data_IF_022539494384
#
_entry.id   IF_022539494384
#
_cell.length_a   1.000
_cell.length_b   1.000
_cell.length_c   1.000
_cell.angle_alpha   90.00
_cell.angle_beta   90.00
_cell.angle_gamma   90.00
#
_symmetry.space_group_name_H-M   'P 1'
#
loop_
_entity.id
_entity.type
_entity.pdbx_description
1 polymer ?
#
# COMPACT_ATOMS: atom_id res chain seq x y z
N UNK A 1 -67.99 -26.77 21.01
CA UNK A 1 -67.71 -25.96 19.66
C UNK A 1 -66.21 -25.18 19.87
N UNK A 2 -65.86 -24.83 18.98
CA UNK A 2 -64.59 -25.30 18.41
C UNK A 2 -63.30 -23.97 18.38
N UNK A 3 -62.44 -24.12 18.92
CA UNK A 3 -61.20 -23.47 18.83
C UNK A 3 -60.12 -22.79 17.67
N UNK A 4 -60.48 -21.63 17.21
CA UNK A 4 -60.02 -20.93 16.48
C UNK A 4 -58.81 -20.85 16.59
N UNK A 5 -57.60 -21.70 15.60
CA UNK A 5 -56.32 -21.02 15.26
C UNK A 5 -56.17 -21.23 14.06
N UNK A 6 -55.41 -19.97 13.75
CA UNK A 6 -55.11 -19.51 12.07
C UNK A 6 -54.33 -18.09 12.11
N UNK A 7 -53.31 -17.42 11.37
CA UNK A 7 -52.71 -18.60 10.80
C UNK A 7 -50.94 -17.51 11.12
N UNK A 8 -49.72 -18.26 10.85
CA UNK A 8 -48.58 -18.00 11.35
C UNK A 8 -48.17 -18.18 9.67
N UNK A 9 -48.12 -17.02 8.98
CA UNK A 9 -47.18 -16.91 7.70
C UNK A 9 -45.73 -17.16 8.11
N UNK A 10 -45.12 -18.33 7.53
CA UNK A 10 -43.55 -18.27 7.36
C UNK A 10 -43.87 -18.17 5.93
N UNK A 11 -42.51 -17.31 5.84
CA UNK A 11 -41.98 -17.31 4.22
C UNK A 11 -40.24 -17.08 4.79
N UNK A 12 -39.73 -18.08 4.50
CA UNK A 12 -38.18 -18.16 4.92
C UNK A 12 -37.99 -18.56 3.18
N UNK A 13 -37.31 -17.35 2.76
CA UNK A 13 -36.32 -17.40 1.60
C UNK A 13 -35.30 -17.83 2.32
N UNK A 14 -34.77 -18.80 2.69
CA UNK A 14 -33.11 -19.60 2.50
C UNK A 14 -32.67 -19.02 1.24
N UNK A 15 -32.32 -17.71 0.78
CA UNK A 15 -31.30 -17.30 -0.58
C UNK A 15 -30.18 -17.93 -0.19
N UNK A 16 -29.94 -19.30 -0.01
CA UNK A 16 -28.30 -19.57 -0.14
C UNK A 16 -27.49 -19.25 -1.04
N UNK A 17 -26.56 -18.56 -1.04
CA UNK A 17 -25.87 -18.20 -1.83
C UNK A 17 -24.91 -18.90 -2.70
N UNK A 18 -25.16 -19.26 -3.66
CA UNK A 18 -24.75 -20.65 -4.64
C UNK A 18 -23.59 -19.83 -4.93
N UNK A 19 -22.49 -20.15 -4.00
CA UNK A 19 -21.03 -20.05 -4.04
C UNK A 19 -20.33 -21.31 -5.38
N UNK A 20 -19.91 -21.06 -6.66
CA UNK A 20 -19.43 -21.49 -7.71
C UNK A 20 -18.02 -21.48 -6.72
N UNK A 21 -17.74 -23.11 -7.08
CA UNK A 21 -16.11 -23.39 -6.45
C UNK A 21 -15.10 -22.63 -7.69
N UNK A 22 -14.29 -21.59 -7.59
CA UNK A 22 -13.78 -21.46 -8.73
C UNK A 22 -12.18 -22.15 -8.48
N UNK A 23 -12.53 -23.23 -9.22
CA UNK A 23 -11.27 -24.29 -9.53
C UNK A 23 -10.09 -23.61 -10.37
N UNK A 24 -9.71 -22.34 -9.82
CA UNK A 24 -8.26 -21.58 -9.97
C UNK A 24 -7.11 -22.51 -10.28
N UNK A 25 -7.20 -23.57 -11.76
CA UNK A 25 -5.92 -23.72 -11.70
C UNK A 25 -5.22 -22.83 -11.63
N UNK A 26 -4.04 -23.63 -11.05
CA UNK A 26 -2.73 -23.10 -10.84
C UNK A 26 -2.25 -22.74 -12.00
N UNK A 27 -1.93 -21.42 -12.21
CA UNK A 27 -1.23 -20.84 -13.60
C UNK A 27 -0.16 -21.35 -13.72
N UNK A 28 0.29 -21.65 -14.97
CA UNK A 28 1.32 -22.09 -15.57
C UNK A 28 2.81 -20.93 -15.26
N UNK A 29 3.46 -21.07 -14.39
CA UNK A 29 4.29 -20.45 -14.33
C UNK A 29 5.01 -19.95 -15.45
N UNK A 30 5.36 -20.37 -16.76
CA UNK A 30 5.77 -19.77 -17.89
C UNK A 30 5.21 -18.70 -17.99
N UNK A 31 3.93 -19.01 -18.30
CA UNK A 31 2.63 -17.94 -19.26
C UNK A 31 2.71 -16.67 -18.21
N UNK A 32 3.24 -16.66 -16.83
CA UNK A 32 3.53 -15.57 -15.55
C UNK A 32 4.49 -14.55 -16.10
N UNK A 33 5.62 -15.44 -16.37
CA UNK A 33 6.71 -15.01 -16.71
C UNK A 33 6.96 -14.45 -18.23
N UNK A 34 6.15 -14.89 -19.23
CA UNK A 34 6.32 -14.26 -20.41
C UNK A 34 5.10 -13.07 -20.29
N UNK A 35 3.95 -13.16 -19.55
CA UNK A 35 3.07 -11.79 -19.35
C UNK A 35 4.05 -10.91 -18.19
N UNK A 36 4.92 -11.28 -17.55
CA UNK A 36 6.02 -10.06 -16.97
C UNK A 36 7.16 -9.66 -17.80
N UNK A 37 7.21 -10.29 -18.43
CA UNK A 37 8.42 -9.93 -19.64
C UNK A 37 8.23 -9.22 -20.98
N UNK A 38 6.38 -9.45 -21.61
CA UNK A 38 5.78 -8.48 -22.00
C UNK A 38 5.73 -6.93 -22.03
N UNK A 39 5.48 -7.26 -20.56
CA UNK A 39 5.37 -5.94 -20.02
C UNK A 39 6.36 -5.21 -19.52
N UNK A 40 7.16 -6.26 -19.26
CA UNK A 40 8.90 -5.23 -19.43
C UNK A 40 8.96 -4.71 -20.20
N UNK A 41 9.03 -5.22 -21.87
CA UNK A 41 9.70 -4.88 -22.97
C UNK A 41 9.02 -4.17 -23.58
N UNK A 42 7.80 -3.48 -23.35
CA UNK A 42 7.02 -2.25 -23.67
C UNK A 42 7.86 -1.15 -23.82
N UNK A 43 8.25 -0.88 -24.78
CA UNK A 43 9.31 0.64 -25.04
C UNK A 43 8.38 1.92 -24.04
N UNK A 44 8.94 1.74 -22.88
CA UNK A 44 8.52 2.76 -22.27
C UNK A 44 9.57 3.59 -21.79
N UNK A 45 9.70 4.96 -21.99
CA UNK A 45 10.88 5.74 -21.46
C UNK A 45 10.88 5.43 -19.94
N UNK A 46 12.74 5.16 -20.14
CA UNK A 46 13.09 5.47 -18.71
C UNK A 46 14.43 6.30 -18.02
N UNK A 47 13.34 7.47 -17.58
CA UNK A 47 14.33 7.92 -16.66
C UNK A 47 15.14 7.49 -15.52
N UNK A 48 16.37 8.63 -15.97
CA UNK A 48 17.23 7.93 -14.56
C UNK A 48 17.54 9.12 -13.86
N UNK A 49 17.53 9.20 -12.90
CA UNK A 49 18.10 10.50 -11.78
C UNK A 49 19.02 9.85 -10.78
N UNK A 50 20.47 10.64 -10.43
CA UNK A 50 21.34 10.31 -9.68
C UNK A 50 21.43 11.36 -8.96
N UNK A 51 21.54 11.07 -7.40
CA UNK A 51 21.24 11.76 -5.88
C UNK A 51 22.13 11.90 -5.22
N UNK A 52 23.08 12.59 -4.48
CA UNK A 52 24.32 12.56 -3.86
C UNK A 52 23.70 11.82 -2.57
N UNK A 53 22.92 11.59 -1.91
CA UNK A 53 22.56 11.80 -0.59
C UNK A 53 21.49 10.35 -1.04
N UNK A 54 21.37 9.50 0.33
CA UNK A 54 21.12 8.53 0.49
C UNK A 54 19.88 8.45 1.35
N UNK A 55 18.43 7.98 1.50
CA UNK A 55 17.63 8.88 2.63
C UNK A 55 18.01 7.93 3.46
N UNK A 56 17.59 8.44 4.86
CA UNK A 56 18.12 7.45 6.40
C UNK A 56 18.90 7.81 7.50
N UNK A 57 19.24 9.05 7.67
CA UNK A 57 19.82 10.06 8.48
C UNK A 57 18.95 9.93 9.91
N UNK A 58 17.67 9.56 9.48
CA UNK A 58 16.82 9.48 10.29
C UNK A 58 17.02 8.13 11.24
N UNK A 59 17.12 7.01 10.79
CA UNK A 59 16.81 5.55 10.71
C UNK A 59 17.04 4.75 11.99
N UNK A 60 17.59 6.00 12.45
CA UNK A 60 18.33 4.77 13.89
C UNK A 60 18.25 5.97 15.31
N UNK A 61 17.66 7.41 14.56
CA UNK A 61 17.28 8.34 15.95
C UNK A 61 16.16 7.54 16.81
N UNK A 62 15.93 7.36 17.59
CA UNK A 62 15.33 6.92 18.60
C UNK A 62 14.21 7.44 19.55
N UNK A 63 13.32 8.38 18.37
CA UNK A 63 12.58 9.69 18.55
C UNK A 63 11.17 9.46 18.59
N UNK A 64 10.16 9.95 19.64
CA UNK A 64 9.14 10.62 19.63
C UNK A 64 8.94 11.24 18.60
N UNK A 65 7.42 11.26 17.69
CA UNK A 65 7.10 12.46 16.52
C UNK A 65 7.50 13.57 16.70
N UNK A 66 7.70 14.40 18.18
CA UNK A 66 7.63 16.04 18.24
C UNK A 66 9.05 16.18 17.73
N UNK A 67 10.18 14.97 18.20
CA UNK A 67 11.41 15.07 18.02
C UNK A 67 12.37 14.71 16.78
N UNK A 68 11.18 14.21 15.77
CA UNK A 68 11.39 13.90 14.56
C UNK A 68 10.76 15.66 13.83
N UNK A 69 9.90 15.83 14.17
CA UNK A 69 9.09 17.29 13.82
C UNK A 69 10.48 18.13 14.05
N UNK A 70 11.06 18.26 15.18
CA UNK A 70 12.30 18.96 15.61
C UNK A 70 13.51 19.23 14.58
N UNK A 71 13.95 18.19 14.29
CA UNK A 71 15.09 17.89 13.33
C UNK A 71 14.83 17.84 12.26
N UNK A 72 13.35 17.79 11.68
CA UNK A 72 13.42 18.15 10.30
C UNK A 72 13.00 19.63 9.95
N UNK A 73 12.67 20.24 11.90
CA UNK A 73 12.54 21.72 10.82
C UNK A 73 13.96 22.73 11.27
N UNK A 74 14.79 21.81 11.30
CA UNK A 74 15.90 22.27 11.50
C UNK A 74 16.87 22.07 9.97
N UNK A 75 16.70 20.83 9.73
CA UNK A 75 17.53 20.39 8.45
C UNK A 75 16.87 20.89 7.43
N UNK A 76 15.47 21.19 7.50
CA UNK A 76 14.31 21.61 6.08
C UNK A 76 13.26 22.87 6.59
N UNK A 77 13.95 23.74 6.96
CA UNK A 77 13.13 24.84 7.71
C UNK A 77 12.01 25.64 6.67
N UNK A 78 10.94 25.82 7.03
CA UNK A 78 9.94 26.33 6.23
C UNK A 78 10.49 27.08 5.22
N UNK A 79 9.71 26.67 3.93
CA UNK A 79 10.49 27.71 2.93
C UNK A 79 11.54 26.74 2.30
N UNK A 80 11.89 25.75 2.41
CA UNK A 80 12.96 24.87 1.89
C UNK A 80 12.31 24.33 0.17
N UNK A 81 11.18 24.81 -0.13
CA UNK A 81 10.31 24.25 -1.07
C UNK A 81 10.37 23.85 -2.74
N UNK A 82 11.74 24.27 -2.96
CA UNK A 82 12.42 24.29 -4.28
C UNK A 82 12.74 22.86 -4.70
N UNK A 83 11.84 21.88 -4.61
CA UNK A 83 12.60 20.44 -4.54
C UNK A 83 12.42 20.43 -6.51
N UNK A 84 13.23 20.33 -7.53
CA UNK A 84 13.38 19.46 -8.27
C UNK A 84 12.29 18.97 -8.82
N UNK A 85 11.76 18.91 -9.58
CA UNK A 85 10.82 18.19 -10.62
C UNK A 85 11.24 17.30 -10.95
N UNK A 86 10.63 15.88 -10.78
CA UNK A 86 11.27 14.54 -11.56
C UNK A 86 10.16 14.83 -12.76
N UNK A 87 11.21 14.07 -14.14
CA UNK A 87 9.93 13.87 -15.45
C UNK A 87 8.56 13.08 -15.02
N UNK A 88 7.87 14.05 -15.31
CA UNK A 88 6.43 13.85 -15.18
C UNK A 88 5.80 12.23 -15.47
N UNK A 89 6.30 11.68 -16.42
CA UNK A 89 5.46 10.61 -17.51
C UNK A 89 6.83 8.97 -17.08
N UNK A 90 6.59 8.08 -17.35
CA UNK A 90 7.70 6.91 -18.23
C UNK A 90 8.17 6.50 -16.59
N UNK A 91 8.70 5.09 -16.65
CA UNK A 91 9.25 4.83 -15.55
C UNK A 91 10.62 5.79 -15.10
N UNK A 92 10.82 5.71 -13.63
CA UNK A 92 11.41 6.41 -13.36
C UNK A 92 12.67 5.30 -12.08
N UNK A 93 13.69 5.91 -12.15
CA UNK A 93 14.81 4.81 -11.15
C UNK A 93 15.90 6.27 -10.55
N UNK A 94 15.63 6.18 -9.51
CA UNK A 94 16.44 7.21 -8.66
C UNK A 94 17.49 6.58 -7.51
N UNK A 95 18.68 6.52 -8.40
CA UNK A 95 19.69 6.09 -7.52
C UNK A 95 20.70 6.96 -6.60
N UNK A 96 21.05 7.06 -5.60
CA UNK A 96 21.88 7.45 -4.58
C UNK A 96 22.97 6.39 -3.95
N UNK A 97 24.24 7.34 -3.82
CA UNK A 97 25.24 6.88 -2.62
C UNK A 97 24.33 6.04 -1.35
N UNK A 98 25.07 4.72 -1.55
CA UNK A 98 25.05 4.16 -0.12
C UNK A 98 26.45 3.60 0.64
N UNK A 99 26.47 3.91 1.76
CA UNK A 99 28.22 2.62 2.06
C UNK A 99 27.47 1.67 2.70
N UNK A 100 28.17 0.59 2.20
CA UNK A 100 27.88 -0.40 2.67
C UNK A 100 28.48 -0.70 4.28
N UNK A 101 28.37 -2.36 4.84
CA UNK A 101 29.19 -2.82 6.27
C UNK A 101 30.35 -2.23 6.47
N UNK A 102 30.83 -2.16 5.06
CA UNK A 102 33.06 -2.12 5.06
C UNK A 102 33.02 -0.81 4.47
N UNK A 103 32.35 0.23 4.62
CA UNK A 103 32.47 1.38 4.38
C UNK A 103 32.55 1.84 3.00
N UNK A 104 32.33 1.02 2.20
CA UNK A 104 32.37 1.02 0.95
C UNK A 104 31.34 1.56 0.09
N UNK A 105 31.17 2.82 -0.85
CA UNK A 105 30.17 3.45 -1.47
C UNK A 105 29.49 2.30 -2.70
N UNK A 106 28.59 2.28 -2.24
CA UNK A 106 27.74 1.52 -3.43
C UNK A 106 26.44 2.58 -3.83
N UNK A 107 25.93 2.29 -5.32
CA UNK A 107 24.82 2.90 -6.14
C UNK A 107 23.70 1.71 -5.18
N UNK A 108 22.54 2.26 -4.86
CA UNK A 108 21.63 1.86 -4.19
C UNK A 108 20.48 2.45 -4.82
N UNK A 109 19.12 1.45 -4.87
CA UNK A 109 17.87 2.45 -6.04
C UNK A 109 17.28 3.17 -4.72
N UNK A 110 17.27 3.81 -4.87
CA UNK A 110 16.14 5.06 -3.79
C UNK A 110 14.46 4.62 -4.07
N UNK A 111 14.68 4.95 -5.53
CA UNK A 111 13.41 5.09 -5.32
C UNK A 111 13.14 4.45 -7.08
N UNK A 112 11.57 3.89 -7.11
CA UNK A 112 11.46 3.40 -8.60
C UNK A 112 9.75 4.04 -8.96
N UNK A 113 9.70 4.45 -10.24
CA UNK A 113 8.21 4.36 -10.34
C UNK A 113 8.25 3.51 -11.88
N UNK A 114 6.68 2.94 -11.42
CA UNK A 114 6.06 2.07 -12.24
C UNK A 114 5.51 2.82 -13.02
N UNK A 115 4.77 2.37 -14.51
CA UNK A 115 3.66 2.68 -15.34
C UNK A 115 2.80 1.62 -15.32
N UNK A 116 1.37 1.67 -15.42
CA UNK A 116 0.19 0.50 -15.52
C UNK A 116 0.20 -0.45 -13.91
N UNK A 117 0.50 0.22 -13.18
CA UNK A 117 0.72 -1.07 -12.28
C UNK A 117 -0.99 -1.29 -11.71
N UNK A 118 -1.82 0.03 -11.96
CA UNK A 118 -3.09 -0.83 -11.88
C UNK A 118 -3.75 0.12 -13.44
N UNK A 119 -4.32 -0.58 -13.70
CA UNK A 119 -5.15 -0.36 -15.07
C UNK A 119 -6.20 0.59 -14.94
N UNK A 120 -6.31 1.25 -16.13
CA UNK A 120 -7.52 1.78 -16.40
C UNK A 120 -9.48 1.77 -16.17
N UNK A 121 -9.49 0.26 -16.35
CA UNK A 121 -10.63 -0.53 -16.09
C UNK A 121 -10.42 -0.73 -14.60
N UNK A 122 -9.33 -1.65 -13.70
CA UNK A 122 -9.35 -1.09 -12.62
C UNK A 122 -9.21 -0.08 -11.80
N UNK A 123 -8.71 0.84 -12.42
CA UNK A 123 -8.98 2.51 -11.49
C UNK A 123 -10.43 2.86 -11.67
N UNK A 124 -11.28 2.78 -12.17
CA UNK A 124 -12.25 3.19 -12.75
C UNK A 124 -13.01 1.95 -11.22
N UNK A 125 -13.36 1.39 -11.52
CA UNK A 125 -13.83 -0.08 -10.45
C UNK A 125 -13.16 0.45 -9.35
N UNK A 126 -12.18 0.80 -8.89
CA UNK A 126 -11.48 1.57 -7.51
C UNK A 126 -12.32 2.66 -7.37
N UNK A 127 -12.01 3.38 -7.98
CA UNK A 127 -12.97 4.65 -7.62
C UNK A 127 -14.51 4.53 -7.42
N UNK A 128 -15.00 3.77 -7.95
CA UNK A 128 -16.77 3.14 -7.61
C UNK A 128 -17.07 2.90 -6.52
N UNK A 129 -15.90 1.46 -6.30
CA UNK A 129 -16.34 0.75 -4.83
C UNK A 129 -15.92 1.49 -3.92
N UNK A 130 -14.77 2.78 -3.78
CA UNK A 130 -14.74 3.68 -2.80
C UNK A 130 -15.83 4.48 -2.71
N UNK A 131 -16.18 5.45 -3.82
CA UNK A 131 -17.23 6.60 -3.55
C UNK A 131 -18.79 5.35 -3.01
N UNK A 132 -19.14 4.16 -3.08
CA UNK A 132 -19.93 3.31 -2.74
C UNK A 132 -19.72 3.00 -1.37
N UNK A 133 -18.42 2.78 -0.53
CA UNK A 133 -18.11 3.03 0.54
C UNK A 133 -18.64 4.30 1.44
N UNK A 134 -17.83 4.83 0.93
CA UNK A 134 -18.31 6.32 2.12
C UNK A 134 -19.85 6.52 1.56
N UNK A 135 -20.35 6.65 0.81
CA UNK A 135 -22.17 6.89 0.63
C UNK A 135 -22.66 5.58 1.72
N UNK A 136 -22.31 4.77 1.66
CA UNK A 136 -22.46 3.67 2.66
C UNK A 136 -22.08 3.69 4.25
N UNK A 137 -21.60 5.17 4.73
CA UNK A 137 -21.04 5.54 5.81
C UNK A 137 -19.82 4.50 6.31
N UNK A 138 -18.81 4.39 5.25
CA UNK A 138 -17.38 4.01 5.68
C UNK A 138 -16.78 4.84 7.20
N UNK A 139 -16.47 4.24 8.28
CA UNK A 139 -15.88 4.52 9.45
C UNK A 139 -14.65 4.52 9.26
N UNK A 140 -14.12 5.56 10.17
CA UNK A 140 -12.24 5.38 10.42
C UNK A 140 -12.10 5.44 11.53
N UNK A 141 -11.08 5.50 12.02
CA UNK A 141 -10.41 5.14 13.02
C UNK A 141 -10.60 6.77 14.13
N UNK A 142 -11.65 6.92 14.94
CA UNK A 142 -10.86 8.12 16.00
C UNK A 142 -9.44 8.40 16.21
N UNK A 143 -8.98 9.57 16.00
CA UNK A 143 -7.31 10.12 16.40
C UNK A 143 -6.55 9.47 15.87
N UNK A 144 -6.47 9.24 14.45
CA UNK A 144 -5.76 8.40 13.88
C UNK A 144 -4.50 8.91 12.98
N UNK A 145 -4.07 10.34 12.77
CA UNK A 145 -3.94 10.89 11.93
C UNK A 145 -3.47 12.23 11.64
N UNK A 146 -3.64 13.09 12.71
CA UNK A 146 -3.45 14.66 12.73
C UNK A 146 -2.19 14.63 12.70
N UNK A 147 -1.15 13.97 13.13
CA UNK A 147 0.02 14.13 12.87
C UNK A 147 0.71 14.27 11.42
N UNK A 148 0.08 13.16 10.31
CA UNK A 148 0.40 13.60 9.32
C UNK A 148 -0.40 13.74 8.01
N UNK A 149 -1.77 14.06 8.73
CA UNK A 149 -2.72 14.34 7.20
C UNK A 149 -3.74 15.11 8.28
N UNK A 150 -4.80 15.83 7.40
CA UNK A 150 -6.16 16.50 7.40
C UNK A 150 -7.11 15.29 6.98
N UNK A 151 -6.91 14.36 6.28
CA UNK A 151 -7.60 13.78 6.00
C UNK A 151 -7.59 12.42 6.60
N UNK A 152 -8.61 11.41 6.82
CA UNK A 152 -8.49 10.12 7.29
C UNK A 152 -8.01 8.68 6.35
N UNK A 153 -7.24 7.96 6.77
CA UNK A 153 -7.07 7.30 5.94
C UNK A 153 -7.86 5.88 6.99
N UNK A 154 -8.59 4.66 6.10
CA UNK A 154 -8.62 3.26 6.70
C UNK A 154 -7.33 2.56 6.61
N UNK A 155 -7.28 1.50 7.23
CA UNK A 155 -5.90 0.58 7.11
C UNK A 155 -6.70 -0.95 6.99
N UNK A 156 -6.61 -1.28 5.93
CA UNK A 156 -7.21 -3.06 5.50
C UNK A 156 -6.06 -3.85 5.51
N UNK A 157 -6.19 -5.20 5.96
CA UNK A 157 -5.32 -6.22 5.80
C UNK A 157 -4.57 -6.22 7.52
N UNK A 158 -3.75 -7.01 7.05
CA UNK A 158 -2.70 -7.10 8.50
C UNK A 158 -1.60 -6.56 8.90
N UNK A 159 -2.13 -6.80 10.60
CA UNK A 159 -0.89 -5.46 10.79
C UNK A 159 -0.47 -6.07 12.57
N UNK A 160 1.02 -6.04 12.65
CA UNK A 160 1.57 -6.49 13.75
C UNK A 160 2.13 -5.62 14.96
N UNK A 161 1.98 -4.12 14.26
CA UNK A 161 2.69 -2.77 14.92
C UNK A 161 2.37 -3.04 16.74
N UNK A 162 1.18 -3.50 17.23
CA UNK A 162 0.69 -3.38 19.03
C UNK A 162 0.80 -4.55 18.96
N UNK A 163 1.38 -5.48 18.33
CA UNK A 163 0.76 -7.58 19.34
C UNK A 163 2.36 -8.03 19.06
N UNK A 164 1.95 -9.10 19.59
CA UNK A 164 3.22 -10.01 19.35
C UNK A 164 2.69 -11.05 18.39
N UNK A 165 1.63 -10.95 17.47
CA UNK A 165 1.78 -11.49 16.62
C UNK A 165 0.65 -10.84 15.23
N UNK A 166 0.72 -11.25 13.97
CA UNK A 166 -0.27 -10.86 13.37
C UNK A 166 -1.87 -10.83 13.18
N UNK A 167 -2.47 -9.79 12.95
CA UNK A 167 -3.65 -9.89 13.40
C UNK A 167 -4.67 -8.95 12.38
N UNK A 168 -5.82 -9.20 11.73
CA UNK A 168 -6.35 -8.45 11.27
C UNK A 168 -6.66 -6.68 11.75
N UNK A 169 -6.80 -5.88 10.86
CA UNK A 169 -6.79 -4.52 11.22
C UNK A 169 -8.26 -4.38 11.87
N UNK A 170 -8.94 -3.20 12.86
CA UNK A 170 -9.86 -3.06 13.15
C UNK A 170 -11.12 -2.68 12.11
N UNK A 171 -10.37 -1.72 11.19
CA UNK A 171 -11.08 -1.54 10.14
C UNK A 171 -11.68 -2.54 9.14
N UNK A 172 -11.02 -3.70 8.98
CA UNK A 172 -11.11 -4.78 8.43
C UNK A 172 -12.12 -5.52 8.39
N UNK A 173 -12.08 -6.10 10.21
CA UNK A 173 -13.64 -7.37 10.32
C UNK A 173 -14.26 -6.72 11.92
N UNK A 174 -14.05 -5.42 12.33
CA UNK A 174 -15.12 -5.63 13.58
C UNK A 174 -15.27 -3.93 13.27
N UNK A 175 -15.08 -2.53 12.51
CA UNK A 175 -15.54 -1.62 12.67
C UNK A 175 -16.89 -1.22 11.58
N UNK A 176 -16.60 -1.75 10.39
CA UNK A 176 -17.58 -1.71 9.20
C UNK A 176 -19.10 -2.36 9.44
N UNK A 177 -19.96 -1.56 8.76
CA UNK A 177 -21.54 -2.18 8.31
C UNK A 177 -21.42 -3.30 7.26
N UNK A 178 -22.43 -4.18 7.20
CA UNK A 178 -22.35 -5.34 6.40
C UNK A 178 -22.18 -4.68 5.00
N UNK A 179 -22.61 -3.93 4.28
CA UNK A 179 -22.84 -3.48 2.88
C UNK A 179 -21.45 -3.00 2.93
N UNK A 180 -20.80 -1.77 3.87
CA UNK A 180 -19.16 -1.42 3.86
C UNK A 180 -18.49 -2.72 3.47
N UNK A 181 -18.19 -3.53 4.71
CA UNK A 181 -17.30 -5.00 4.69
C UNK A 181 -17.85 -5.71 2.78
N UNK A 182 -18.65 -5.95 2.61
CA UNK A 182 -18.79 -6.21 1.11
C UNK A 182 -18.22 -5.75 0.06
N UNK A 183 -18.65 -4.05 0.32
CA UNK A 183 -17.49 -3.65 -0.77
C UNK A 183 -16.43 -3.59 -0.72
N UNK A 184 -15.99 -3.39 0.69
CA UNK A 184 -14.11 -3.35 1.20
C UNK A 184 -13.79 -5.04 0.49
N UNK A 185 -14.46 -5.87 0.75
CA UNK A 185 -14.03 -7.18 -0.11
C UNK A 185 -14.19 -7.16 -1.19
N UNK A 186 -14.71 -6.49 -1.94
CA UNK A 186 -14.62 -6.29 -3.66
C UNK A 186 -13.65 -5.67 -3.94
N UNK A 187 -13.29 -4.49 -3.16
CA UNK A 187 -12.16 -3.70 -3.63
C UNK A 187 -10.69 -4.25 -3.35
N UNK A 188 -10.63 -5.06 -2.00
CA UNK A 188 -9.43 -5.21 -1.83
C UNK A 188 -9.48 -6.86 -2.64
N UNK A 189 -10.46 -7.07 -2.87
CA UNK A 189 -10.03 -8.66 -3.75
C UNK A 189 -9.57 -8.07 -4.92
N UNK A 190 -10.20 -7.08 -5.67
CA UNK A 190 -9.77 -6.65 -7.09
C UNK A 190 -8.05 -6.37 -6.45
N UNK A 191 -7.77 -5.63 -5.72
CA UNK A 191 -6.08 -5.21 -5.70
C UNK A 191 -5.67 -6.88 -5.21
N UNK A 192 -5.87 -7.80 -4.76
CA UNK A 192 -5.53 -9.03 -4.38
C UNK A 192 -5.41 -10.00 -5.45
N UNK A 193 -6.37 -9.77 -6.74
CA UNK A 193 -6.92 -10.34 -7.84
C UNK A 193 -5.72 -9.83 -8.79
N UNK A 194 -5.37 -8.54 -8.75
CA UNK A 194 -4.63 -7.84 -10.06
C UNK A 194 -3.86 -7.16 -9.84
N UNK A 195 -3.77 -6.45 -8.72
CA UNK A 195 -3.00 -5.27 -8.61
C UNK A 195 -1.47 -6.15 -8.22
N UNK A 196 -1.59 -6.70 -6.93
CA UNK A 196 -0.61 -7.43 -6.47
C UNK A 196 0.20 -8.79 -6.77
N UNK A 197 -0.31 -8.87 -7.81
CA UNK A 197 0.49 -10.09 -8.73
C UNK A 197 1.33 -9.38 -9.46
N UNK A 198 1.04 -7.75 -9.90
CA UNK A 198 2.14 -6.66 -10.73
C UNK A 198 2.88 -6.94 -9.91
N UNK A 199 2.80 -6.69 -8.40
CA UNK A 199 3.52 -5.78 -7.81
C UNK A 199 4.70 -6.70 -7.31
N UNK A 200 4.16 -8.63 -6.78
CA UNK A 200 5.29 -9.54 -6.81
C UNK A 200 5.71 -9.62 -8.07
N UNK A 201 5.58 -9.70 -9.48
CA UNK A 201 6.04 -9.92 -10.13
C UNK A 201 7.72 -8.58 -10.25
N UNK A 202 7.73 -7.31 -9.91
CA UNK A 202 8.41 -6.01 -9.49
C UNK A 202 9.15 -6.77 -8.74
N UNK A 203 8.66 -7.11 -7.04
CA UNK A 203 9.55 -7.72 -6.15
C UNK A 203 10.55 -8.77 -6.71
N UNK A 204 10.16 -9.95 -7.48
CA UNK A 204 10.79 -11.07 -8.00
C UNK A 204 11.79 -10.77 -8.52
N UNK A 205 11.45 -9.45 -9.90
CA UNK A 205 12.24 -9.28 -10.54
C UNK A 205 13.66 -8.37 -10.09
N UNK A 206 13.45 -7.18 -9.36
CA UNK A 206 13.91 -6.20 -9.53
C UNK A 206 14.65 -6.10 -7.89
N UNK A 207 13.68 -6.58 -6.66
CA UNK A 207 14.08 -7.28 -5.00
C UNK A 207 13.93 -8.08 -4.84
N UNK A 208 14.55 -9.16 -5.21
CA UNK A 208 14.52 -10.95 -5.08
C UNK A 208 14.66 -10.56 -3.27
N UNK A 209 15.76 -10.39 -2.57
CA UNK A 209 16.15 -10.13 -1.15
C UNK A 209 15.18 -9.74 -0.47
N UNK A 210 14.08 -8.99 -1.08
CA UNK A 210 13.05 -8.43 -0.30
C UNK A 210 12.02 -9.15 -0.41
N UNK A 211 11.42 -9.62 -1.26
CA UNK A 211 10.41 -10.88 -1.91
C UNK A 211 10.82 -12.03 -1.30
N UNK A 212 12.01 -12.44 -0.73
CA UNK A 212 12.26 -13.79 -0.34
C UNK A 212 12.03 -13.28 1.27
N UNK A 213 12.18 -12.26 2.03
CA UNK A 213 11.92 -12.03 2.90
C UNK A 213 10.27 -11.32 3.17
N UNK A 214 9.71 -11.19 2.46
CA UNK A 214 7.73 -11.32 2.41
C UNK A 214 7.50 -12.70 1.71
N UNK A 215 8.59 -13.49 1.47
CA UNK A 215 7.82 -15.02 1.61
C UNK A 215 7.81 -15.47 3.04
N UNK A 216 8.90 -15.31 3.70
CA UNK A 216 8.85 -15.84 4.97
C UNK A 216 7.74 -14.88 5.80
N UNK A 217 7.56 -14.21 5.90
CA UNK A 217 6.31 -13.45 6.27
C UNK A 217 5.08 -13.46 6.12
N UNK A 218 4.66 -14.23 4.55
CA UNK A 218 4.04 -14.53 4.33
C UNK A 218 3.12 -16.18 4.98
N UNK A 219 4.16 -17.07 5.33
CA UNK A 219 4.59 -18.18 5.04
C UNK A 219 3.46 -17.99 7.00
N UNK A 220 4.64 -17.39 7.66
CA UNK A 220 4.11 -17.03 8.97
C UNK A 220 2.48 -16.44 9.42
N UNK A 221 2.01 -15.62 8.52
CA UNK A 221 1.00 -14.65 8.47
C UNK A 221 0.13 -15.77 8.13
N UNK A 222 0.01 -16.79 7.13
CA UNK A 222 -0.95 -17.29 6.36
C UNK A 222 -1.04 -18.95 7.47
N UNK A 223 0.00 -19.18 7.98
CA UNK A 223 0.01 -19.74 9.38
C UNK A 223 -1.04 -19.14 10.57
N UNK A 224 -0.33 -18.37 11.21
CA UNK A 224 -1.29 -17.64 12.45
C UNK A 224 -3.18 -17.19 12.31
N UNK A 225 -2.75 -17.08 10.96
CA UNK A 225 -4.07 -16.40 10.78
C UNK A 225 -5.18 -17.18 9.70
N UNK A 226 -4.96 -18.70 9.52
CA UNK A 226 -5.27 -19.67 8.72
C UNK A 226 -7.05 -19.69 8.79
N UNK A 227 -7.75 -19.43 9.70
CA UNK A 227 -9.05 -19.51 9.45
C UNK A 227 -9.19 -18.09 8.68
N UNK A 228 -8.90 -17.05 9.37
CA UNK A 228 -9.45 -15.84 8.80
C UNK A 228 -8.97 -15.77 7.52
N UNK A 229 -7.69 -16.45 6.94
CA UNK A 229 -7.66 -16.27 5.46
C UNK A 229 -8.81 -17.28 4.47
N UNK A 230 -9.25 -18.11 5.59
CA UNK A 230 -10.46 -19.24 4.69
C UNK A 230 -11.52 -18.11 4.57
N UNK A 231 -11.77 -17.63 5.65
CA UNK A 231 -12.94 -16.80 5.40
C UNK A 231 -12.59 -15.80 4.72
N UNK A 232 -11.93 -14.76 4.59
CA UNK A 232 -11.84 -13.74 3.58
C UNK A 232 -10.27 -13.97 2.93
N UNK A 233 -10.36 -14.42 1.87
CA UNK A 233 -9.27 -14.89 1.19
C UNK A 233 -8.90 -13.69 -0.11
N UNK A 234 -9.48 -12.78 0.54
CA UNK A 234 -9.28 -11.41 -0.60
C UNK A 234 -7.99 -10.65 0.08
N UNK A 235 -8.34 -11.02 1.29
CA UNK A 235 -6.94 -10.69 2.28
C UNK A 235 -5.30 -11.20 1.87
N UNK A 236 -5.11 -12.43 0.94
CA UNK A 236 -4.13 -12.50 0.47
C UNK A 236 -3.81 -11.75 -0.86
N UNK A 237 -2.84 -10.96 -0.92
CA UNK A 237 -2.21 -10.02 -1.49
C UNK A 237 -0.51 -10.94 -1.65
N UNK A 238 -0.44 -12.54 -1.94
CA UNK A 238 0.81 -13.05 -1.97
C UNK A 238 2.07 -12.76 -2.15
N UNK A 239 1.70 -12.15 -0.32
CA UNK A 239 3.39 -11.13 -0.01
C UNK A 239 3.94 -10.11 -0.82
N UNK A 240 3.17 -9.58 -1.82
CA UNK A 240 3.39 -8.16 -2.46
C UNK A 240 3.62 -7.14 -1.33
N UNK A 241 2.45 -7.17 -0.14
CA UNK A 241 2.36 -6.10 0.99
C UNK A 241 1.20 -7.13 1.68
N UNK A 242 1.15 -6.67 3.21
CA UNK A 242 0.18 -7.21 4.14
C UNK A 242 -0.94 -6.06 4.23
N UNK A 243 -0.84 -5.03 4.35
CA UNK A 243 -1.81 -4.00 4.66
C UNK A 243 -1.41 -2.91 3.35
N UNK A 244 -3.00 -2.66 3.10
CA UNK A 244 -3.23 -1.47 2.70
C UNK A 244 -3.68 -0.35 3.37
N UNK A 245 -3.66 1.11 3.19
CA UNK A 245 -3.86 1.90 3.44
C UNK A 245 -4.50 2.90 2.71
N UNK A 246 -6.29 3.13 2.58
CA UNK A 246 -7.01 3.84 1.62
C UNK A 246 -7.18 5.09 1.80
N UNK A 247 -7.33 5.98 1.21
CA UNK A 247 -7.68 7.22 1.83
C UNK A 247 -8.10 8.35 0.41
N UNK A 248 -9.03 9.12 0.41
CA UNK A 248 -9.12 10.40 0.00
C UNK A 248 -8.03 11.64 -0.04
N UNK A 249 -7.60 12.09 -0.79
CA UNK A 249 -6.55 13.25 -0.49
C UNK A 249 -5.22 12.71 -0.67
N UNK A 250 -4.60 13.40 0.18
CA UNK A 250 -2.70 13.16 0.42
C UNK A 250 -2.45 12.91 1.98
N UNK A 251 -1.08 13.08 2.21
CA UNK A 251 -0.22 13.21 3.19
C UNK A 251 0.60 14.21 3.38
N UNK A 252 0.26 15.84 3.29
CA UNK A 252 0.62 16.70 3.22
C UNK A 252 2.05 17.27 4.33
N UNK A 253 2.06 16.47 5.28
CA UNK A 253 2.69 16.68 6.38
C UNK A 253 4.08 15.95 6.13
N UNK A 254 5.40 16.42 6.39
CA UNK A 254 6.68 15.83 6.22
C UNK A 254 6.71 14.77 7.23
N UNK A 255 6.97 13.72 7.09
CA UNK A 255 6.99 12.37 7.86
C UNK A 255 7.87 11.06 7.63
N UNK A 256 8.03 9.63 8.56
CA UNK A 256 8.22 8.57 8.03
C UNK A 256 7.37 7.52 8.76
N UNK A 257 7.66 6.73 7.72
CA UNK A 257 6.67 5.59 8.07
C UNK A 257 7.12 4.29 8.86
N UNK A 258 7.36 4.82 10.55
CA UNK A 258 7.95 4.49 11.08
C UNK A 258 7.35 2.81 11.82
N UNK A 259 6.84 2.61 11.07
CA UNK A 259 6.31 1.34 11.31
C UNK A 259 6.48 0.34 10.63
N UNK A 260 6.79 0.59 9.14
CA UNK A 260 7.52 -0.05 8.33
C UNK A 260 8.95 -0.71 8.41
N UNK A 261 9.11 -1.53 7.66
CA UNK A 261 10.17 -2.54 7.84
C UNK A 261 11.23 -1.73 7.43
N UNK A 262 12.68 -1.27 8.43
CA UNK A 262 13.63 -0.73 7.78
C UNK A 262 14.41 -1.28 6.53
N UNK A 263 13.88 -3.05 5.89
CA UNK A 263 14.65 -3.61 5.00
C UNK A 263 13.20 -3.93 3.84
N UNK A 264 11.98 -3.10 3.98
CA UNK A 264 10.81 -3.61 3.53
C UNK A 264 10.94 -2.56 2.06
N UNK A 265 9.77 -2.73 1.89
CA UNK A 265 9.62 -1.37 0.50
C UNK A 265 8.10 -1.02 0.27
N UNK A 266 7.39 -0.13 0.31
CA UNK A 266 6.25 0.21 0.63
C UNK A 266 5.70 1.09 -0.58
N UNK A 267 4.65 0.66 -1.41
CA UNK A 267 4.12 1.22 -2.81
C UNK A 267 2.97 1.79 -2.47
N UNK A 268 2.98 3.32 -2.96
CA UNK A 268 2.38 4.52 -3.41
C UNK A 268 2.17 4.49 -4.54
N UNK A 269 0.45 4.52 -4.79
CA UNK A 269 -0.31 4.43 -6.14
C UNK A 269 -1.38 5.64 -5.52
N UNK A 270 -2.25 6.04 -6.65
CA UNK A 270 -3.10 6.76 -7.14
C UNK A 270 -4.24 6.41 -8.05
N UNK A 271 -5.38 6.70 -7.82
CA UNK A 271 -6.60 6.60 -8.68
C UNK A 271 -7.52 7.33 -8.39
N UNK A 272 -8.47 8.34 -9.58
CA UNK A 272 -9.11 9.73 -9.72
C UNK A 272 -8.40 10.31 -10.38
N UNK A 273 -8.88 11.52 -11.22
CA UNK A 273 -8.24 12.93 -11.80
C UNK A 273 -8.26 13.82 -10.71
N UNK A 274 -6.34 14.03 -10.88
CA UNK A 274 -6.12 14.73 -9.79
C UNK A 274 -4.72 15.74 -10.08
N UNK A 275 -4.48 17.07 -10.15
CA UNK A 275 -3.72 17.71 -10.06
C UNK A 275 -2.94 17.96 -8.70
N UNK A 276 -1.29 18.30 -9.28
CA UNK A 276 -0.45 18.10 -7.62
C UNK A 276 -0.22 16.89 -6.97
N UNK A 277 -0.23 16.90 -5.79
CA UNK A 277 0.18 15.36 -5.18
C UNK A 277 1.00 14.92 -5.12
N UNK A 278 2.14 15.78 -5.95
CA UNK A 278 3.97 14.96 -6.32
C UNK A 278 4.31 14.43 -4.81
N UNK A 279 4.56 13.07 -4.89
CA UNK A 279 5.80 12.71 -3.82
C UNK A 279 6.96 13.61 -3.43
N UNK A 280 6.61 14.23 -2.44
CA UNK A 280 7.97 14.90 -2.06
C UNK A 280 9.03 14.34 -1.22
N UNK A 281 10.27 14.11 -1.41
CA UNK A 281 11.44 13.51 -0.94
C UNK A 281 12.48 14.47 -0.76
N UNK A 282 12.64 14.95 0.81
CA UNK A 282 13.27 16.13 1.14
C UNK A 282 15.14 15.97 0.96
N UNK A 283 15.25 14.55 1.65
CA UNK A 283 16.27 13.86 1.36
C UNK A 283 17.09 13.56 0.28
N UNK A 284 16.25 13.63 -0.90
CA UNK A 284 16.66 13.73 -2.19
C UNK A 284 16.62 14.97 -3.27
N UNK A 285 16.50 16.33 -2.78
CA UNK A 285 16.06 17.25 -3.54
C UNK A 285 14.94 17.27 -4.31
N UNK A 286 13.95 16.11 -4.80
CA UNK A 286 13.32 15.82 -5.67
C UNK A 286 11.69 16.11 -5.36
N UNK A 287 10.72 16.46 -5.41
CA UNK A 287 9.28 15.66 -6.57
C UNK A 287 9.09 14.56 -7.04
N UNK A 288 8.40 14.20 -6.94
CA UNK A 288 8.14 12.94 -7.99
C UNK A 288 6.69 13.18 -8.07
N UNK A 289 6.33 13.69 -9.27
CA UNK A 289 4.93 13.24 -9.89
C UNK A 289 4.34 12.05 -9.99
N UNK A 290 3.20 11.58 -9.83
CA UNK A 290 2.83 10.38 -10.27
C UNK A 290 1.28 10.45 -10.75
N UNK A 291 1.18 9.50 -11.78
CA UNK A 291 -0.01 9.39 -12.27
C UNK A 291 -1.10 8.69 -12.20
N UNK A 292 -2.10 8.78 -12.64
CA UNK A 292 -3.24 7.87 -11.60
C UNK A 292 -3.03 6.07 -12.68
N UNK A 293 -3.16 5.32 -11.17
CA UNK A 293 -2.56 3.76 -11.63
C UNK A 293 -0.64 3.63 -12.13
N UNK A 294 -0.03 4.64 -11.77
CA UNK A 294 1.44 4.52 -11.42
C UNK A 294 1.31 4.17 -10.29
N UNK A 295 2.77 3.55 -9.99
CA UNK A 295 3.33 3.49 -8.71
C UNK A 295 4.87 3.83 -8.25
N UNK A 296 4.73 4.25 -7.04
CA UNK A 296 6.10 4.60 -6.85
C UNK A 296 6.32 3.22 -5.49
N UNK A 297 7.85 3.02 -5.55
CA UNK A 297 8.08 1.95 -5.02
C UNK A 297 9.64 2.42 -3.93
N UNK A 298 9.62 2.60 -2.52
CA UNK A 298 10.41 3.13 -1.93
C UNK A 298 10.39 2.58 -0.55
N UNK A 299 12.33 2.71 0.16
CA UNK A 299 11.41 2.51 1.82
C UNK A 299 11.06 4.50 2.50
N UNK A 300 9.84 3.81 2.43
CA UNK A 300 9.23 5.03 3.17
C UNK A 300 9.92 5.26 4.81
N UNK A 301 10.08 4.30 5.51
CA UNK A 301 10.91 4.49 6.46
C UNK A 301 12.18 4.96 6.47
N UNK A 302 12.84 5.00 5.82
CA UNK A 302 13.96 5.52 5.64
C UNK A 302 13.93 6.64 4.83
N UNK A 303 12.88 6.99 4.31
CA UNK A 303 12.97 8.53 3.27
C UNK A 303 11.84 9.35 4.04
N UNK A 304 11.96 10.93 4.54
CA UNK A 304 11.40 11.91 4.45
C UNK A 304 10.55 12.00 3.41
N UNK A 305 9.44 11.98 3.35
CA UNK A 305 8.03 12.56 2.51
C UNK A 305 6.92 13.14 3.06
N UNK A 306 6.65 12.99 1.63
CA UNK A 306 4.97 14.36 2.48
C UNK A 306 4.81 14.37 0.74
N UNK A 307 3.12 14.88 0.33
CA UNK A 307 2.58 14.89 -1.13
C UNK A 307 2.82 16.77 -1.07
N UNK A 308 2.69 17.27 -2.01
CA UNK A 308 2.84 18.26 -2.35
C UNK A 308 0.97 18.62 -1.95
N UNK A 309 0.28 19.65 -1.70
CA UNK A 309 -1.01 19.82 -1.91
C UNK A 309 -1.97 19.41 -3.18
N UNK A 310 -3.06 19.08 -3.35
CA UNK A 310 -3.64 18.45 -4.63
C UNK A 310 -4.54 20.16 -4.77
N UNK A 311 -4.17 20.69 -5.93
CA UNK A 311 -4.86 21.76 -6.41
C UNK A 311 -6.47 21.77 -7.14
N UNK A 312 -6.38 20.56 -7.42
CA UNK A 312 -7.51 20.36 -8.23
C UNK A 312 -7.99 18.71 -8.11
N UNK A 313 -9.28 18.59 -8.30
CA UNK A 313 -9.71 17.25 -8.71
C UNK A 313 -9.91 16.54 -7.85
N UNK A 314 -9.98 15.24 -7.64
CA UNK A 314 -10.11 14.15 -6.72
C UNK A 314 -8.83 13.09 -6.72
N UNK A 315 -7.96 12.84 -5.35
CA UNK A 315 -7.03 11.09 -5.78
C UNK A 315 -7.42 10.65 -4.46
N UNK A 316 -7.26 9.55 -5.10
CA UNK A 316 -7.61 8.37 -4.16
C UNK A 316 -6.40 7.62 -4.07
N UNK A 317 -5.45 7.75 -2.92
CA UNK A 317 -4.39 7.39 -2.36
C UNK A 317 -4.23 5.83 -1.54
N UNK A 318 -3.33 5.21 -2.39
CA UNK A 318 -3.64 3.45 -1.71
C UNK A 318 -1.89 3.42 -1.87
N UNK A 319 -1.44 3.57 -0.44
CA UNK A 319 -0.56 3.15 0.20
C UNK A 319 -0.22 1.51 0.98
N UNK A 320 0.43 0.87 0.21
CA UNK A 320 0.77 -0.50 0.40
C UNK A 320 2.20 -1.14 1.20
N UNK A 321 2.05 -1.67 2.41
CA UNK A 321 2.84 -1.60 3.23
C UNK A 321 3.06 -3.08 4.03
N UNK A 322 4.17 -3.15 4.22
CA UNK A 322 4.37 -4.02 5.71
C UNK A 322 5.32 -4.01 7.11
N UNK A 323 4.81 -3.88 7.67
CA UNK A 323 5.46 -3.48 9.33
C UNK A 323 6.31 -3.87 9.61
N UNK A 324 7.09 -3.45 10.16
CA UNK A 324 8.15 -4.36 11.29
C UNK A 324 7.80 -5.26 11.63
N UNK A 325 7.18 -5.33 12.71
CA UNK A 325 7.00 -6.59 13.43
C UNK A 325 7.21 -7.68 12.64
N UNK A 326 5.65 -7.55 11.88
CA UNK A 326 5.13 -8.85 10.94
C UNK A 326 6.47 -9.36 9.89
N UNK A 327 7.27 -8.41 9.54
CA UNK A 327 8.94 -9.00 8.64
C UNK A 327 9.89 -9.31 9.69
N UNK A 328 9.77 -8.67 10.83
CA UNK A 328 10.87 -9.37 11.70
C UNK A 328 10.86 -10.52 12.07
N UNK A 329 9.86 -10.61 12.52
CA UNK A 329 9.43 -12.22 13.73
C UNK A 329 9.24 -13.03 12.57
N UNK A 330 8.84 -13.36 11.20
CA UNK A 330 9.32 -13.81 10.37
C UNK A 330 10.59 -14.48 9.99
N UNK A 331 11.67 -13.75 10.78
CA UNK A 331 13.14 -14.39 10.55
C UNK A 331 13.37 -15.13 11.55
N UNK A 332 12.69 -15.34 12.24
CA UNK A 332 12.90 -16.08 14.10
C UNK A 332 12.60 -17.52 14.21
N UNK A 333 11.72 -17.43 13.14
CA UNK A 333 11.53 -18.74 13.24
C UNK A 333 12.21 -20.06 11.83
#
# INVERSE_FOLDING_TARGET
>A
MPKELSKKSSCDTDLVPYRRPTRRGIRNPDTVKERSDRYWSRKVETNRIFVDTTPGRYIDMKMSGKRLTDALAVDYPKGSSNLKRAPETGRLIVEGMALTKDLKPTVTTVLRRFVDIIQTNERAEIERLWSLMQQNGLKYRKGGESNRSTTPAIHVGVWEKFACQPRLTAETWKMQNPVVKELMAQLVGLLAAKVAPRMVAVLRTFYPKVWERQQQALKRVRTVLADEFERMPWLDFGGAFFAVAIKTGCSEKDHLDWSDDKQGLTWVSGVGEWEGADLRALETGFQYPLQPGEAILANMRQMVHSASPISSGQRITLTFFTCSFLARHSELQ
#
